data_IF_052294670440
#
_entry.id   IF_052294670440
#
_cell.length_a   1.000
_cell.length_b   1.000
_cell.length_c   1.000
_cell.angle_alpha   90.00
_cell.angle_beta   90.00
_cell.angle_gamma   90.00
#
_symmetry.space_group_name_H-M   'P 1'
#
loop_
_entity.id
_entity.type
_entity.pdbx_description
1 polymer ?
#
# COMPACT_ATOMS: atom_id res chain seq x y z
N UNK A 1 4.18 -10.63 15.66
CA UNK A 1 2.82 -10.16 15.54
C UNK A 1 2.20 -8.88 15.94
N UNK A 2 1.62 -7.67 15.29
CA UNK A 2 1.29 -6.76 15.74
C UNK A 2 -0.26 -6.84 15.52
N UNK A 3 -0.93 -5.91 16.82
CA UNK A 3 -2.35 -5.51 16.46
C UNK A 3 -2.60 -4.31 16.60
N UNK A 4 -4.05 -3.73 16.18
CA UNK A 4 -4.04 -2.38 16.34
C UNK A 4 -5.41 -1.90 14.89
N UNK A 5 -4.61 -0.70 14.92
CA UNK A 5 -5.09 -0.24 13.23
C UNK A 5 -4.27 -0.30 12.46
N UNK A 6 -4.31 -0.71 11.10
CA UNK A 6 -3.80 -1.37 9.96
C UNK A 6 -4.20 -0.36 8.45
N UNK A 7 -5.11 1.07 8.62
CA UNK A 7 -5.55 1.83 7.92
C UNK A 7 -6.04 2.60 9.14
N UNK A 8 -5.72 3.71 9.13
CA UNK A 8 -6.21 5.27 10.20
C UNK A 8 -5.19 6.30 9.73
N UNK A 9 -6.22 7.44 9.96
CA UNK A 9 -5.79 8.51 9.20
C UNK A 9 -4.34 8.92 10.72
N UNK A 10 -3.93 9.80 9.32
CA UNK A 10 -2.42 10.33 10.00
C UNK A 10 -1.27 9.11 10.62
N UNK A 11 -1.10 8.24 9.91
CA UNK A 11 -0.19 7.07 9.92
C UNK A 11 -0.25 6.46 8.63
N UNK A 12 1.10 6.08 8.35
CA UNK A 12 1.41 5.43 7.34
C UNK A 12 0.54 4.27 7.54
N UNK A 13 -0.07 3.44 5.68
CA UNK A 13 -0.57 2.28 5.86
C UNK A 13 0.06 1.01 5.59
N UNK A 14 -0.32 -0.01 5.99
CA UNK A 14 0.40 -1.34 5.85
C UNK A 14 0.91 -1.35 4.70
N UNK A 15 -0.13 -0.80 3.34
CA UNK A 15 0.73 -1.01 2.13
C UNK A 15 1.53 -0.16 1.51
N UNK A 16 1.57 1.65 2.55
CA UNK A 16 2.68 1.85 2.22
C UNK A 16 4.17 1.48 3.02
N UNK A 17 3.95 1.03 3.71
CA UNK A 17 5.68 0.12 4.34
C UNK A 17 5.89 -1.07 3.64
N UNK A 18 5.00 -1.71 3.19
CA UNK A 18 5.40 -3.03 2.55
C UNK A 18 5.30 -2.55 1.02
N UNK A 19 4.67 -1.18 0.25
CA UNK A 19 5.15 -1.80 -1.20
C UNK A 19 6.18 -0.16 -1.02
N UNK A 20 6.08 0.63 -0.48
CA UNK A 20 6.53 1.76 0.00
C UNK A 20 8.22 1.63 0.20
N UNK A 21 8.24 1.91 1.56
CA UNK A 21 9.38 1.38 2.54
C UNK A 21 10.26 0.64 2.77
N UNK A 22 9.92 -1.14 2.33
CA UNK A 22 10.29 -1.98 2.20
C UNK A 22 11.51 -1.95 1.10
N UNK A 23 10.81 -1.81 0.15
CA UNK A 23 11.89 -1.65 -1.20
C UNK A 23 12.63 -0.53 -1.39
N UNK A 24 12.51 0.37 -0.23
CA UNK A 24 13.56 1.24 -0.38
C UNK A 24 14.82 0.63 1.06
N UNK A 25 14.25 0.27 1.93
CA UNK A 25 15.05 -0.59 2.82
C UNK A 25 15.78 -1.61 2.42
N UNK A 26 15.32 -2.42 1.61
CA UNK A 26 16.03 -3.41 0.28
C UNK A 26 17.01 -3.05 -0.11
N UNK A 27 17.36 -1.54 -0.95
CA UNK A 27 18.30 -0.93 -1.37
C UNK A 27 19.64 -0.75 -0.46
N UNK A 28 19.47 -0.66 0.55
CA UNK A 28 20.56 -0.33 1.99
C UNK A 28 20.44 -1.46 2.37
N UNK A 29 19.91 -2.90 2.12
CA UNK A 29 20.71 -4.41 3.17
C UNK A 29 19.83 -4.45 3.96
N UNK A 30 18.59 -3.88 4.25
CA UNK A 30 17.49 -4.78 5.34
C UNK A 30 16.07 -5.42 4.34
N UNK A 31 16.30 -6.62 5.03
CA UNK A 31 15.40 -7.39 4.20
C UNK A 31 14.39 -7.55 5.50
N UNK A 32 13.04 -7.17 4.85
CA UNK A 32 12.05 -7.22 5.75
C UNK A 32 10.78 -7.67 4.90
N UNK A 33 10.00 -8.21 5.46
CA UNK A 33 7.95 -8.92 4.96
C UNK A 33 7.11 -8.91 5.73
N UNK A 34 6.24 -8.48 5.33
CA UNK A 34 4.87 -8.03 6.10
C UNK A 34 3.90 -8.78 4.98
N UNK A 35 2.48 -9.46 6.18
CA UNK A 35 2.05 -9.85 5.97
C UNK A 35 0.87 -9.52 6.67
N UNK A 36 -0.96 -9.65 6.33
CA UNK A 36 -2.03 -8.60 6.92
C UNK A 36 -2.81 -9.69 6.78
N UNK A 37 -3.25 -10.48 7.97
CA UNK A 37 -3.59 -11.45 8.32
C UNK A 37 -5.56 -10.57 8.37
N UNK A 38 -5.80 -9.74 8.96
CA UNK A 38 -6.57 -8.67 9.67
C UNK A 38 -6.85 -7.38 9.04
N UNK A 39 -7.50 -6.53 8.66
CA UNK A 39 -7.82 -5.16 8.42
C UNK A 39 -8.43 -4.77 9.57
N UNK A 40 -7.28 -3.34 10.16
CA UNK A 40 -8.03 -2.86 11.25
C UNK A 40 -7.94 -1.02 10.83
N UNK A 41 -9.04 -1.01 11.25
CA UNK A 41 -10.18 0.53 10.89
C UNK A 41 -10.77 1.55 12.06
N UNK A 42 -10.29 2.46 12.14
CA UNK A 42 -10.67 3.52 13.37
C UNK A 42 -12.26 3.30 13.35
N UNK A 43 -12.99 3.50 14.69
CA UNK A 43 -12.15 3.52 16.31
C UNK A 43 -11.63 2.27 16.57
N UNK A 44 -12.15 1.04 16.20
CA UNK A 44 -12.21 -0.32 16.79
C UNK A 44 -10.91 -1.09 16.81
N UNK A 45 -10.49 -0.71 15.88
CA UNK A 45 -8.44 -1.40 14.81
C UNK A 45 -9.32 -2.53 14.53
N UNK A 46 -8.18 -3.62 15.37
CA UNK A 46 -8.51 -5.08 15.52
C UNK A 46 -7.87 -5.74 14.36
N UNK A 47 -7.08 -4.90 13.43
CA UNK A 47 -6.14 -5.60 12.54
C UNK A 47 -5.12 -6.43 13.07
N UNK A 48 -4.22 -6.90 12.18
CA UNK A 48 -3.59 -7.67 12.93
C UNK A 48 -2.39 -8.32 11.80
N UNK A 49 -1.32 -7.97 12.08
CA UNK A 49 0.81 -7.94 11.11
C UNK A 49 0.96 -8.20 11.37
N UNK A 50 1.94 -9.72 10.82
CA UNK A 50 2.85 -10.26 10.58
C UNK A 50 4.64 -9.60 10.03
N UNK A 51 5.25 -8.81 10.73
CA UNK A 51 6.28 -8.35 10.37
C UNK A 51 7.62 -9.42 10.44
N UNK A 52 8.47 -9.66 9.90
CA UNK A 52 9.32 -10.25 9.32
C UNK A 52 10.86 -9.52 8.74
N UNK A 53 11.54 -9.50 9.84
CA UNK A 53 12.96 -8.54 9.90
C UNK A 53 13.97 -9.51 9.70
N UNK A 54 15.12 -9.53 8.30
CA UNK A 54 16.07 -10.73 8.80
C UNK A 54 17.77 -9.32 9.21
N UNK A 55 18.15 -9.68 10.01
CA UNK A 55 19.28 -9.01 10.72
C UNK A 55 20.03 -8.89 9.50
N UNK A 56 20.37 -7.51 9.41
CA UNK A 56 21.39 -6.69 7.89
C UNK A 56 22.62 -6.92 8.86
N UNK A 57 23.80 -7.74 7.33
CA UNK A 57 24.86 -7.98 8.08
C UNK A 57 25.63 -6.80 8.00
N UNK A 58 25.41 -5.96 6.53
CA UNK A 58 26.21 -4.79 6.04
C UNK A 58 25.06 -3.80 5.63
N UNK A 59 24.99 -2.57 6.04
CA UNK A 59 24.46 -1.18 5.25
C UNK A 59 24.85 -0.79 4.12
N UNK A 60 24.20 -0.43 3.20
CA UNK A 60 24.80 0.44 1.86
C UNK A 60 24.38 1.35 1.67
N UNK A 61 25.22 2.60 1.35
CA UNK A 61 24.84 4.02 1.27
C UNK A 61 23.16 3.80 0.07
N UNK A 62 22.41 4.57 0.25
CA UNK A 62 21.42 4.81 -1.34
C UNK A 62 21.60 6.38 -1.20
N UNK A 63 22.00 6.76 -3.05
CA UNK A 63 21.61 7.76 -3.48
C UNK A 63 20.68 7.87 -4.28
N UNK A 64 19.31 8.72 -3.93
CA UNK A 64 18.12 8.90 -4.59
C UNK A 64 17.98 9.97 -4.80
N UNK A 65 18.78 11.07 -5.68
CA UNK A 65 18.11 12.61 -5.88
C UNK A 65 17.38 12.49 -7.23
N UNK A 66 17.36 12.03 -8.03
CA UNK A 66 15.87 12.07 -8.75
C UNK A 66 14.86 10.15 -8.92
N UNK A 67 13.91 11.29 -9.10
CA UNK A 67 13.20 9.90 -9.29
C UNK A 67 12.95 9.29 -10.57
N UNK A 68 13.37 9.79 -11.61
CA UNK A 68 13.16 8.95 -12.98
C UNK A 68 11.88 9.51 -14.14
N UNK A 69 12.01 8.66 -15.06
CA UNK A 69 10.41 8.50 -15.42
C UNK A 69 9.59 7.61 -14.52
N UNK A 70 7.94 8.23 -14.95
CA UNK A 70 7.18 6.98 -14.58
C UNK A 70 7.05 5.87 -15.91
N UNK A 71 7.16 4.70 -14.98
CA UNK A 71 6.87 3.19 -15.41
C UNK A 71 6.00 2.71 -15.43
N UNK A 72 5.26 2.47 -14.16
CA UNK A 72 4.07 1.83 -13.93
C UNK A 72 3.48 2.76 -12.93
N UNK A 73 1.68 2.88 -13.31
CA UNK A 73 1.01 3.06 -11.94
C UNK A 73 -0.11 1.74 -11.59
N UNK A 74 -0.03 1.57 -10.48
CA UNK A 74 -0.82 0.05 -10.59
C UNK A 74 -1.85 0.97 -8.68
N UNK A 75 -3.12 0.17 -8.57
CA UNK A 75 -3.68 0.82 -7.49
C UNK A 75 -4.61 -0.30 -6.89
N UNK A 76 -4.97 -0.01 -5.40
CA UNK A 76 -6.18 -0.91 -4.66
C UNK A 76 -6.88 -0.02 -4.11
N UNK A 77 -8.05 -0.61 -4.37
CA UNK A 77 -9.59 -0.32 -4.06
C UNK A 77 -10.03 -1.21 -3.32
N UNK A 78 -10.38 -0.92 -2.20
CA UNK A 78 -10.68 -1.68 -0.64
C UNK A 78 -11.94 -1.33 0.30
N UNK A 79 -12.83 -2.13 0.34
CA UNK A 79 -13.62 -2.36 1.15
C UNK A 79 -13.82 -3.04 2.36
N UNK A 80 -14.32 -3.31 3.47
CA UNK A 80 -14.44 -3.88 4.49
C UNK A 80 -16.10 -3.99 4.95
N UNK A 81 -16.50 -4.61 5.10
CA UNK A 81 -17.77 -4.63 5.68
C UNK A 81 -18.85 -3.37 5.24
N UNK A 82 -18.42 -2.86 3.85
CA UNK A 82 -19.03 -2.40 3.55
C UNK A 82 -19.67 -2.34 1.58
N UNK A 83 -20.11 -1.96 1.13
CA UNK A 83 -20.46 -2.31 -0.33
C UNK A 83 -19.57 -2.46 -1.42
N UNK A 84 -19.18 -3.39 -2.10
CA UNK A 84 -18.44 -4.06 -2.93
C UNK A 84 -18.42 -2.62 -4.10
N UNK A 85 -19.42 -1.88 -4.11
CA UNK A 85 -20.05 -0.94 -5.37
C UNK A 85 -19.11 0.53 -4.69
N UNK A 86 -18.92 0.72 -3.49
CA UNK A 86 -18.24 1.78 -3.32
C UNK A 86 -16.62 1.92 -3.80
N UNK A 87 -15.78 0.36 -3.60
CA UNK A 87 -14.51 -0.08 -4.32
C UNK A 87 -14.92 0.14 -5.99
N UNK A 88 -16.18 -0.19 -6.55
CA UNK A 88 -16.22 -0.03 -7.85
C UNK A 88 -16.18 1.28 -8.15
N UNK A 89 -17.05 2.01 -7.44
CA UNK A 89 -17.14 3.48 -7.73
C UNK A 89 -15.26 4.21 -7.81
N UNK A 90 -14.62 4.18 -7.00
CA UNK A 90 -13.50 4.34 -6.58
C UNK A 90 -12.32 4.30 -7.76
N UNK A 91 -12.45 2.98 -8.11
CA UNK A 91 -11.45 2.71 -9.38
C UNK A 91 -12.20 3.08 -10.35
N UNK A 92 -13.07 3.01 -10.50
CA UNK A 92 -13.79 3.33 -12.14
C UNK A 92 -13.60 5.08 -12.55
N UNK A 93 -13.65 5.75 -11.11
CA UNK A 93 -13.66 7.12 -10.95
C UNK A 93 -12.02 7.30 -11.37
N UNK A 94 -11.07 6.62 -10.59
CA UNK A 94 -9.66 6.57 -10.54
C UNK A 94 -9.05 6.71 -12.26
N UNK A 95 -9.73 5.30 -13.12
CA UNK A 95 -9.50 5.07 -13.88
C UNK A 95 -9.80 6.31 -15.76
N UNK A 96 -10.69 6.47 -15.26
CA UNK A 96 -11.29 7.79 -16.06
C UNK A 96 -10.54 8.76 -15.53
N UNK A 97 -10.19 9.24 -14.54
CA UNK A 97 -8.82 10.69 -14.10
C UNK A 97 -7.41 10.77 -15.17
N UNK A 98 -7.05 9.20 -14.44
CA UNK A 98 -5.93 9.02 -15.22
C UNK A 98 -5.49 9.10 -16.86
N UNK A 99 -7.13 8.05 -17.16
CA UNK A 99 -7.22 8.17 -19.39
C UNK A 99 -7.16 9.44 -19.53
N UNK A 100 -7.83 10.87 -18.54
CA UNK A 100 -7.78 11.92 -19.29
C UNK A 100 -6.71 12.59 -19.39
N UNK A 101 -5.93 11.68 -18.57
CA UNK A 101 -4.35 12.75 -18.32
C UNK A 101 -3.44 11.90 -19.43
N UNK A 102 -4.14 10.32 -20.35
CA UNK A 102 -3.57 9.91 -21.10
C UNK A 102 -2.09 8.36 -20.11
N UNK A 103 -2.71 8.84 -19.18
CA UNK A 103 -1.98 7.18 -18.43
C UNK A 103 -3.18 6.67 -17.90
N UNK A 104 -2.17 5.08 -18.11
CA UNK A 104 -3.02 4.03 -17.81
C UNK A 104 -2.64 3.53 -16.29
N UNK A 105 -3.74 3.12 -15.73
CA UNK A 105 -3.48 2.60 -14.64
C UNK A 105 -4.36 0.67 -14.20
N UNK A 106 -3.37 0.00 -13.50
CA UNK A 106 -3.83 -1.50 -13.21
C UNK A 106 -4.84 -1.29 -11.46
N UNK A 107 -6.07 -0.99 -11.42
CA UNK A 107 -6.67 -0.86 -10.02
C UNK A 107 -7.45 -2.29 -9.64
N UNK A 108 -6.71 -2.78 -8.67
CA UNK A 108 -7.63 -4.20 -8.16
C UNK A 108 -8.18 -3.87 -7.17
N UNK A 109 -9.60 -4.71 -6.87
CA UNK A 109 -10.58 -4.62 -5.96
C UNK A 109 -10.50 -5.09 -5.24
N UNK A 110 -9.82 -5.09 -4.15
CA UNK A 110 -10.34 -6.06 -2.56
C UNK A 110 -11.13 -6.00 -1.65
N UNK A 111 -11.86 -6.47 -1.14
CA UNK A 111 -13.18 -7.39 -0.11
C UNK A 111 -12.19 -7.57 1.38
N UNK A 112 -11.73 -7.04 2.66
CA UNK A 112 -10.72 -7.08 3.24
C UNK A 112 -11.53 -7.30 4.69
N UNK A 113 -11.14 -8.81 4.67
CA UNK A 113 -10.89 -9.07 5.95
C UNK A 113 -11.19 -7.95 7.48
N UNK A 114 -12.43 -7.64 7.73
CA UNK A 114 -11.79 -6.70 9.27
C UNK A 114 -13.28 -7.02 10.26
N UNK A 115 -12.83 -6.53 11.69
CA UNK A 115 -13.91 -6.63 12.14
C UNK A 115 -14.84 -5.01 12.32
N UNK A 116 -13.92 -4.34 11.61
CA UNK A 116 -14.64 -3.05 11.72
C UNK A 116 -15.53 -2.68 9.86
N UNK A 117 -16.09 -1.68 9.64
CA UNK A 117 -16.38 -1.06 8.54
C UNK A 117 -14.83 0.05 7.86
N UNK A 118 -14.70 -0.22 6.78
CA UNK A 118 -14.00 0.67 6.30
C UNK A 118 -13.53 0.82 4.59
N UNK A 119 -12.95 1.81 4.34
CA UNK A 119 -12.36 1.43 2.74
C UNK A 119 -10.98 2.64 2.25
N UNK A 120 -10.46 2.05 1.53
CA UNK A 120 -9.07 2.43 1.16
C UNK A 120 -9.26 2.70 -0.34
N UNK A 121 -8.21 3.74 -0.80
CA UNK A 121 -7.87 4.15 -2.24
C UNK A 121 -6.11 4.16 -2.06
N UNK A 122 -5.49 3.43 -2.38
CA UNK A 122 -4.01 3.34 -2.22
C UNK A 122 -3.59 3.32 -3.96
N UNK A 123 -2.78 4.15 -4.19
CA UNK A 123 -2.12 4.68 -5.69
C UNK A 123 -0.80 4.15 -5.41
N UNK A 124 0.01 3.05 -6.27
CA UNK A 124 1.42 2.93 -5.92
C UNK A 124 2.22 3.74 -7.35
N UNK A 125 2.63 4.28 -7.60
CA UNK A 125 3.68 5.02 -8.82
C UNK A 125 5.05 4.62 -8.77
N UNK A 126 4.83 3.95 -9.98
CA UNK A 126 7.19 2.85 -10.21
C UNK A 126 7.75 4.11 -10.73
N UNK A 127 8.94 4.15 -10.13
CA UNK A 127 9.45 5.16 -11.06
C UNK A 127 11.19 4.52 -11.53
N UNK A 128 11.92 4.59 -12.40
CA UNK A 128 12.99 4.19 -12.94
C UNK A 128 14.17 4.09 -12.23
N UNK A 129 14.44 4.92 -10.99
CA UNK A 129 15.44 5.04 -10.22
C UNK A 129 14.68 4.71 -8.32
N UNK A 130 13.85 4.58 -7.93
CA UNK A 130 12.82 3.94 -6.87
C UNK A 130 12.70 2.64 -7.06
N UNK A 131 12.10 2.33 -8.11
CA UNK A 131 11.90 0.62 -8.21
C UNK A 131 12.75 0.11 -8.79
#
# INVERSE_FOLDING_TARGET
MIEGGTHVEWSPTVHYLRDVLFPLLSKIGIKTSLEIDRWGWYPGGGGSVCLHIEPAKRLSPIDITERGKLTRITALSAVSNLPLSIAERQRDRALRLLQEKGLDAEIEIVEAPSPGKGTLFFMLTEFDNIR
#
